data_IF_101465343179
#
_entry.id   IF_101465343179
#
_cell.length_a   1.000
_cell.length_b   1.000
_cell.length_c   1.000
_cell.angle_alpha   90.00
_cell.angle_beta   90.00
_cell.angle_gamma   90.00
#
_symmetry.space_group_name_H-M   'P 1'
#
loop_
_entity.id
_entity.type
_entity.pdbx_description
1 polymer ?
#
# COMPACT_ATOMS: atom_id res chain seq x y z
N UNK A 1 14.34 -14.28 -15.46
CA UNK A 1 14.30 -13.58 -16.64
C UNK A 1 12.73 -12.94 -16.48
N UNK A 2 12.01 -11.79 -17.28
CA UNK A 2 10.66 -11.81 -17.93
C UNK A 2 10.24 -12.76 -18.48
N UNK A 3 11.08 -13.44 -19.70
CA UNK A 3 10.59 -14.17 -20.48
C UNK A 3 9.88 -15.53 -19.93
N UNK A 4 10.77 -15.94 -18.57
CA UNK A 4 10.45 -17.24 -18.08
C UNK A 4 9.20 -17.16 -17.49
N UNK A 5 8.91 -15.78 -17.04
CA UNK A 5 7.52 -15.60 -16.33
C UNK A 5 6.26 -15.27 -17.02
N UNK A 6 6.56 -15.19 -18.43
CA UNK A 6 5.85 -14.68 -19.66
C UNK A 6 5.30 -16.71 -19.82
N UNK A 7 5.92 -17.36 -20.23
CA UNK A 7 5.93 -18.28 -20.85
C UNK A 7 4.79 -19.39 -19.59
N UNK A 8 5.16 -18.87 -17.95
CA UNK A 8 4.21 -20.14 -17.21
C UNK A 8 3.20 -19.43 -16.73
N UNK A 9 2.99 -17.78 -17.06
CA UNK A 9 1.57 -17.24 -17.34
C UNK A 9 0.69 -17.68 -18.77
N UNK A 10 1.12 -17.72 -19.67
CA UNK A 10 0.74 -18.36 -20.67
C UNK A 10 0.30 -19.46 -20.54
N UNK A 11 0.88 -20.72 -20.18
CA UNK A 11 0.66 -21.90 -19.55
C UNK A 11 -0.43 -22.03 -18.96
N UNK A 12 -0.30 -21.19 -17.72
CA UNK A 12 -1.30 -20.62 -16.69
C UNK A 12 -2.86 -19.99 -17.70
N UNK A 13 -3.13 -19.30 -18.10
CA UNK A 13 -3.89 -18.63 -18.63
C UNK A 13 -4.84 -19.75 -19.84
N UNK A 14 -4.33 -20.50 -20.24
CA UNK A 14 -4.42 -21.21 -21.44
C UNK A 14 -5.05 -22.82 -20.18
N UNK A 15 -4.67 -23.00 -19.33
CA UNK A 15 -5.30 -24.25 -18.52
C UNK A 15 -6.47 -23.52 -17.78
N UNK A 16 -6.35 -22.15 -16.92
CA UNK A 16 -7.47 -21.14 -16.87
C UNK A 16 -8.93 -21.80 -17.75
N UNK A 17 -8.65 -21.27 -18.97
CA UNK A 17 -9.42 -20.96 -20.21
C UNK A 17 -10.05 -22.08 -20.41
N UNK A 18 -9.60 -23.34 -20.47
CA UNK A 18 -10.23 -24.20 -20.88
C UNK A 18 -10.63 -25.14 -19.07
N UNK A 19 -10.68 -25.21 -18.09
CA UNK A 19 -10.75 -25.25 -17.03
C UNK A 19 -12.89 -24.17 -16.75
N UNK A 20 -12.59 -23.04 -17.03
CA UNK A 20 -13.83 -22.09 -17.03
C UNK A 20 -14.32 -22.35 -18.22
N UNK A 21 -13.80 -22.69 -19.54
CA UNK A 21 -14.76 -23.02 -20.72
C UNK A 21 -15.56 -24.74 -20.32
N UNK A 22 -15.02 -25.42 -19.45
CA UNK A 22 -15.59 -26.56 -19.15
C UNK A 22 -16.45 -26.68 -18.46
N UNK A 23 -16.63 -25.98 -17.17
CA UNK A 23 -17.35 -25.91 -16.27
C UNK A 23 -18.55 -24.40 -16.38
N UNK A 24 -18.41 -24.00 -17.47
CA UNK A 24 -19.57 -22.86 -18.15
C UNK A 24 -20.23 -23.76 -18.91
N UNK A 25 -19.77 -25.17 -19.46
CA UNK A 25 -20.82 -25.93 -20.80
C UNK A 25 -21.54 -26.88 -19.36
N UNK A 26 -21.51 -27.25 -18.05
CA UNK A 26 -22.49 -27.58 -17.25
C UNK A 26 -23.45 -26.95 -16.11
N UNK A 27 -24.57 -27.78 -15.86
CA UNK A 27 -25.51 -26.64 -15.51
C UNK A 27 -25.89 -26.16 -13.92
N UNK A 28 -25.91 -25.12 -13.57
CA UNK A 28 -26.38 -25.06 -11.95
C UNK A 28 -25.48 -25.18 -10.95
N UNK A 29 -24.85 -25.98 -10.51
CA UNK A 29 -24.10 -26.70 -9.42
C UNK A 29 -22.05 -26.21 -9.82
N UNK A 30 -22.21 -25.95 -10.99
CA UNK A 30 -20.76 -25.63 -11.27
C UNK A 30 -20.34 -24.41 -11.34
N UNK A 31 -21.01 -22.76 -11.71
CA UNK A 31 -21.18 -21.53 -11.55
C UNK A 31 -19.77 -21.67 -10.56
N UNK A 32 -19.42 -21.59 -9.25
CA UNK A 32 -18.81 -20.96 -8.66
C UNK A 32 -17.44 -21.41 -9.16
N UNK A 33 -17.31 -22.90 -9.63
CA UNK A 33 -16.20 -23.18 -10.49
C UNK A 33 -15.88 -22.89 -11.53
N UNK A 34 -16.32 -22.57 -12.63
CA UNK A 34 -16.48 -21.29 -13.36
C UNK A 34 -15.89 -19.78 -12.88
N UNK A 35 -16.42 -19.29 -11.97
CA UNK A 35 -15.98 -18.09 -11.12
C UNK A 35 -14.53 -18.08 -10.76
N UNK A 36 -14.03 -19.43 -10.20
CA UNK A 36 -13.12 -19.90 -9.73
C UNK A 36 -11.37 -19.83 -10.83
N UNK A 37 -12.16 -20.48 -11.59
CA UNK A 37 -11.21 -20.35 -13.44
C UNK A 37 -10.75 -18.65 -13.28
N UNK A 38 -11.95 -18.50 -13.88
CA UNK A 38 -12.37 -15.93 -14.17
C UNK A 38 -11.21 -15.68 -13.14
N UNK A 39 -11.33 -15.97 -11.59
CA UNK A 39 -10.71 -15.66 -10.39
C UNK A 39 -9.25 -15.89 -11.03
N UNK A 40 -8.60 -17.02 -11.03
CA UNK A 40 -7.34 -17.26 -11.36
C UNK A 40 -6.75 -17.33 -12.89
N UNK A 41 -7.33 -16.88 -13.50
CA UNK A 41 -6.91 -16.05 -15.12
C UNK A 41 -6.82 -14.72 -14.70
N UNK A 42 -7.42 -13.91 -14.40
CA UNK A 42 -7.56 -12.55 -13.53
C UNK A 42 -5.87 -12.30 -12.88
N UNK A 43 -5.99 -13.63 -11.63
CA UNK A 43 -5.28 -13.11 -10.63
C UNK A 43 -3.27 -13.33 -11.50
N UNK A 44 -3.72 -14.13 -12.46
CA UNK A 44 -2.60 -14.67 -13.45
C UNK A 44 -1.92 -13.07 -13.79
N UNK A 45 -3.08 -12.78 -14.70
CA UNK A 45 -2.27 -11.29 -15.43
C UNK A 45 -2.13 -10.34 -14.59
N UNK A 46 -2.55 -10.54 -13.33
CA UNK A 46 -2.45 -9.25 -12.20
C UNK A 46 -1.03 -9.65 -12.18
N UNK A 47 -0.68 -10.92 -11.54
CA UNK A 47 0.69 -10.97 -10.59
C UNK A 47 1.81 -11.01 -11.80
N UNK A 48 1.15 -11.52 -12.77
CA UNK A 48 2.23 -11.04 -14.39
C UNK A 48 2.57 -9.39 -14.16
N UNK A 49 1.71 -8.96 -14.26
CA UNK A 49 2.24 -6.97 -14.48
C UNK A 49 2.99 -7.00 -13.15
N UNK A 50 2.29 -7.02 -11.87
CA UNK A 50 3.22 -7.22 -11.19
C UNK A 50 4.60 -7.36 -11.06
N UNK A 51 5.11 -8.56 -11.41
CA UNK A 51 6.47 -8.62 -11.58
C UNK A 51 6.93 -8.14 -13.06
N UNK A 52 6.51 -7.68 -14.41
CA UNK A 52 6.66 -6.34 -15.04
C UNK A 52 7.42 -5.25 -14.30
N UNK A 53 5.75 -4.91 -13.75
CA UNK A 53 6.28 -3.25 -12.71
C UNK A 53 7.51 -3.69 -11.97
N UNK A 54 7.31 -4.76 -10.78
CA UNK A 54 9.25 -4.77 -10.13
C UNK A 54 9.90 -5.10 -11.69
N UNK A 55 10.33 -5.31 -12.63
CA UNK A 55 11.03 -5.29 -13.49
C UNK A 55 11.46 -3.76 -14.25
N UNK A 56 10.81 -3.10 -13.63
CA UNK A 56 10.88 -1.60 -14.06
C UNK A 56 10.33 -1.53 -15.84
N UNK A 57 9.37 -2.03 -15.83
CA UNK A 57 9.04 -2.20 -17.17
C UNK A 57 7.33 -2.25 -17.13
N UNK A 58 7.12 -1.01 -17.19
CA UNK A 58 5.63 0.06 -16.82
C UNK A 58 4.47 -0.33 -18.09
N UNK A 59 5.25 -0.04 -19.63
CA UNK A 59 4.06 -0.27 -20.51
C UNK A 59 3.83 -1.16 -20.38
N UNK A 60 4.69 -2.48 -20.25
CA UNK A 60 4.46 -4.07 -20.37
C UNK A 60 3.19 -4.21 -19.20
N UNK A 61 3.50 -3.64 -18.38
CA UNK A 61 2.69 -3.74 -16.65
C UNK A 61 1.35 -3.45 -17.25
N UNK A 62 1.07 -1.92 -17.84
CA UNK A 62 -0.52 -1.38 -18.03
C UNK A 62 -0.82 -2.46 -19.47
N UNK A 63 -0.17 -2.19 -20.40
CA UNK A 63 -0.53 -3.35 -21.49
C UNK A 63 -1.60 -5.22 -21.04
N UNK A 64 -0.38 -5.36 -19.68
CA UNK A 64 -1.01 -6.59 -19.14
C UNK A 64 -1.87 -6.19 -18.43
N UNK A 65 -2.09 -5.75 -17.54
CA UNK A 65 -3.35 -5.03 -16.66
C UNK A 65 -4.41 -4.51 -17.97
N UNK A 66 -4.61 -4.17 -18.75
CA UNK A 66 -5.57 -4.19 -20.12
C UNK A 66 -6.47 -5.26 -20.47
N UNK A 67 -5.46 -6.58 -20.86
CA UNK A 67 -5.90 -7.52 -20.91
C UNK A 67 -6.95 -8.37 -19.90
N UNK A 68 -7.23 -8.01 -18.77
CA UNK A 68 -8.23 -8.15 -18.09
C UNK A 68 -9.26 -7.95 -18.04
N UNK A 69 -9.90 -6.64 -19.01
CA UNK A 69 -10.96 -6.77 -20.10
C UNK A 69 -11.28 -7.94 -20.72
N UNK A 70 -10.55 -8.68 -21.27
CA UNK A 70 -11.00 -10.40 -21.84
C UNK A 70 -11.78 -11.19 -21.43
N UNK A 71 -11.56 -10.98 -19.28
CA UNK A 71 -12.71 -11.57 -19.38
C UNK A 71 -14.17 -11.31 -18.79
N UNK A 72 -14.65 -11.89 -19.48
CA UNK A 72 -16.19 -11.24 -18.96
C UNK A 72 -16.96 -11.07 -18.40
N UNK A 73 -16.73 -11.38 -16.58
CA UNK A 73 -17.22 -10.84 -15.50
C UNK A 73 -15.89 -10.72 -14.49
N UNK A 74 -15.13 -9.81 -14.46
CA UNK A 74 -14.21 -10.32 -13.27
C UNK A 74 -14.11 -9.52 -11.82
N UNK A 75 -14.34 -10.46 -11.13
CA UNK A 75 -14.28 -10.38 -9.33
C UNK A 75 -14.08 -8.56 -8.63
N UNK A 76 -14.82 -8.24 -8.17
CA UNK A 76 -14.63 -6.84 -7.24
C UNK A 76 -12.85 -6.82 -6.47
N UNK A 77 -12.63 -8.15 -5.72
CA UNK A 77 -11.27 -8.32 -5.56
C UNK A 77 -10.48 -8.01 -6.95
N UNK A 78 -10.68 -8.62 -7.66
CA UNK A 78 -9.64 -8.79 -9.05
C UNK A 78 -9.64 -6.91 -9.44
N UNK A 79 -10.56 -6.34 -9.76
CA UNK A 79 -10.72 -5.35 -9.37
C UNK A 79 -9.85 -4.34 -8.56
N UNK A 80 -9.93 -4.26 -7.16
CA UNK A 80 -9.21 -4.10 -6.87
C UNK A 80 -7.56 -4.30 -6.85
N UNK A 81 -7.17 -5.14 -7.27
CA UNK A 81 -5.93 -5.49 -6.74
C UNK A 81 -5.34 -4.87 -8.57
N UNK A 82 -5.96 -4.78 -9.88
CA UNK A 82 -5.82 -4.51 -10.75
C UNK A 82 -5.35 -2.79 -10.64
N UNK A 83 -6.48 -2.09 -10.32
CA UNK A 83 -6.47 -0.31 -9.61
C UNK A 83 -5.42 -0.48 -8.94
N UNK A 84 -4.85 -1.34 -7.55
CA UNK A 84 -3.92 -0.78 -7.15
C UNK A 84 -2.61 -1.15 -7.84
N UNK A 85 -2.39 -2.24 -8.95
CA UNK A 85 -1.21 -2.02 -9.72
C UNK A 85 -1.43 -1.24 -10.75
N UNK A 86 -2.15 -0.47 -11.33
CA UNK A 86 -1.90 0.46 -12.12
C UNK A 86 -1.42 2.28 -11.60
N UNK A 87 -1.98 2.01 -10.20
CA UNK A 87 -1.54 3.25 -9.35
C UNK A 87 -0.26 2.91 -8.74
N UNK A 88 0.22 1.80 -8.43
CA UNK A 88 1.46 1.81 -8.16
C UNK A 88 2.45 1.56 -9.37
N UNK A 89 1.67 1.48 -10.82
CA UNK A 89 2.75 1.53 -11.72
C UNK A 89 3.05 3.59 -12.20
N UNK A 90 1.86 4.35 -12.30
CA UNK A 90 1.58 5.66 -12.01
C UNK A 90 2.81 6.07 -11.15
N UNK A 91 2.61 5.26 -10.04
CA UNK A 91 3.93 6.08 -9.15
C UNK A 91 4.88 5.73 -9.32
N UNK A 92 5.38 4.62 -10.12
CA UNK A 92 6.73 4.36 -10.30
C UNK A 92 7.01 4.77 -12.11
N UNK A 93 6.49 5.29 -12.71
CA UNK A 93 6.51 6.62 -14.01
C UNK A 93 7.27 7.47 -13.92
N UNK A 94 6.19 8.34 -12.12
CA UNK A 94 6.67 9.17 -12.21
C UNK A 94 8.15 9.99 -12.18
N UNK A 95 8.92 8.75 -11.38
CA UNK A 95 10.24 8.90 -11.27
C UNK A 95 11.08 9.29 -12.75
N UNK A 96 10.47 8.64 -13.36
CA UNK A 96 11.37 8.63 -15.00
C UNK A 96 10.29 9.69 -16.49
N UNK A 97 9.62 9.90 -16.00
CA UNK A 97 8.60 10.73 -17.01
C UNK A 97 7.93 11.80 -16.49
N UNK A 98 7.55 12.17 -14.72
CA UNK A 98 7.57 13.70 -14.48
C UNK A 98 6.14 13.14 -13.25
N UNK A 99 5.65 14.60 -13.37
CA UNK A 99 4.08 14.45 -12.75
C UNK A 99 2.86 14.23 -13.33
N UNK A 100 3.02 14.41 -14.95
CA UNK A 100 1.53 14.15 -15.23
C UNK A 100 1.27 12.63 -15.17
N UNK A 101 2.26 11.44 -15.12
CA UNK A 101 1.83 10.10 -14.31
C UNK A 101 1.08 9.98 -12.96
N UNK A 102 1.84 11.10 -12.19
CA UNK A 102 0.45 11.15 -10.50
C UNK A 102 -0.95 11.55 -10.95
N UNK A 103 -0.55 12.61 -11.71
CA UNK A 103 -2.07 12.99 -11.98
C UNK A 103 -3.00 11.84 -12.50
N UNK A 104 -2.91 11.17 -13.63
CA UNK A 104 -3.26 9.95 -14.10
C UNK A 104 -3.43 9.44 -13.31
N UNK A 105 -2.63 8.79 -12.60
CA UNK A 105 -2.91 7.72 -11.00
C UNK A 105 -4.00 8.63 -10.32
N UNK A 106 -4.33 9.59 -10.14
CA UNK A 106 -5.04 10.36 -9.11
C UNK A 106 -6.48 10.33 -9.91
N UNK A 107 -6.76 10.49 -10.85
CA UNK A 107 -8.02 10.54 -11.55
C UNK A 107 -8.71 9.28 -11.36
N UNK A 108 -7.43 8.18 -12.07
CA UNK A 108 -8.31 7.02 -11.55
C UNK A 108 -8.78 6.16 -10.41
N UNK A 109 -7.94 7.30 -8.96
CA UNK A 109 -8.53 7.11 -7.86
C UNK A 109 -10.15 7.01 -7.84
N UNK A 110 -9.96 8.73 -8.30
CA UNK A 110 -11.44 9.66 -8.04
C UNK A 110 -12.69 9.15 -9.05
N UNK A 111 -11.84 8.36 -10.36
CA UNK A 111 -13.03 7.98 -11.32
C UNK A 111 -13.56 6.57 -10.78
N UNK A 112 -13.18 5.65 -9.74
CA UNK A 112 -13.18 4.59 -9.05
C UNK A 112 -14.58 4.64 -8.29
N UNK A 113 -15.52 3.96 -8.55
CA UNK A 113 -16.85 3.93 -7.73
C UNK A 113 -16.34 2.68 -6.16
N UNK A 114 -16.33 3.40 -5.12
CA UNK A 114 -16.06 3.13 -3.71
C UNK A 114 -17.32 2.23 -3.33
N UNK A 115 -18.30 2.52 -4.12
CA UNK A 115 -19.56 1.50 -3.11
C UNK A 115 -19.62 -0.11 -3.13
N UNK A 116 -18.69 -0.60 -4.21
CA UNK A 116 -18.88 -2.02 -4.37
C UNK A 116 -17.92 -2.70 -3.48
N UNK A 117 -16.55 -1.61 -2.91
CA UNK A 117 -15.29 -2.11 -2.02
C UNK A 117 -15.57 -2.06 -0.87
N UNK A 118 -14.90 -3.34 0.05
CA UNK A 118 -14.44 -3.43 1.30
C UNK A 118 -14.24 -2.03 2.04
N UNK A 119 -14.49 -1.74 3.39
CA UNK A 119 -14.07 -0.41 3.82
C UNK A 119 -12.36 -0.99 4.22
N UNK A 120 -11.70 -1.91 3.99
CA UNK A 120 -10.49 -2.21 3.91
C UNK A 120 -9.60 -1.66 2.74
N UNK A 121 -10.54 -2.09 1.54
CA UNK A 121 -9.80 -1.64 -0.20
C UNK A 121 -9.87 -0.04 -0.15
N UNK A 122 -11.09 0.12 0.30
CA UNK A 122 -11.45 1.90 -0.01
C UNK A 122 -10.43 2.23 1.05
N UNK A 123 -9.96 2.02 2.29
CA UNK A 123 -9.08 2.62 2.79
C UNK A 123 -7.66 2.87 2.35
N UNK A 124 -7.40 1.45 1.28
CA UNK A 124 -5.87 1.27 0.85
C UNK A 124 -5.93 2.75 -0.32
N UNK A 125 -6.62 2.84 -0.86
CA UNK A 125 -7.21 4.22 -2.28
C UNK A 125 -7.14 5.43 -1.60
N UNK A 126 -7.54 5.53 -0.23
CA UNK A 126 -7.52 6.64 -0.15
C UNK A 126 -6.41 6.97 0.12
N UNK A 127 -5.63 5.33 1.16
CA UNK A 127 -3.73 6.25 1.43
C UNK A 127 -2.70 6.36 0.37
N UNK A 128 -3.74 5.68 -0.60
CA UNK A 128 -2.79 6.19 -2.39
C UNK A 128 -3.28 7.24 -2.94
N UNK A 129 -4.39 8.05 -2.27
CA UNK A 129 -4.62 9.18 -2.87
C UNK A 129 -3.45 10.47 -2.29
N UNK A 130 -3.92 9.99 -0.94
CA UNK A 130 -2.73 10.52 -0.18
C UNK A 130 -1.12 10.55 -0.39
N UNK A 131 -1.03 9.59 -0.61
CA UNK A 131 0.54 9.79 -1.13
C UNK A 131 0.59 10.64 -2.77
N UNK A 132 -0.23 10.14 -3.61
CA UNK A 132 -0.39 10.97 -4.86
C UNK A 132 -0.55 12.29 -4.53
N UNK A 133 -1.39 12.70 -3.38
CA UNK A 133 -1.51 14.76 -3.53
C UNK A 133 -0.28 15.09 -2.88
N UNK A 134 0.49 14.24 -1.69
CA UNK A 134 1.32 14.85 -1.20
C UNK A 134 2.83 14.74 -2.54
N UNK A 135 3.03 13.60 -3.51
CA UNK A 135 3.95 13.55 -4.26
C UNK A 135 3.52 15.48 -5.17
N UNK A 136 2.56 15.68 -5.25
CA UNK A 136 2.14 16.50 -6.27
C UNK A 136 2.20 17.72 -5.83
N UNK A 137 1.96 17.89 -4.37
CA UNK A 137 2.24 18.81 -3.14
C UNK A 137 1.47 19.51 -2.58
N UNK A 138 0.24 18.78 -3.02
CA UNK A 138 -1.56 19.12 -2.61
C UNK A 138 -1.38 19.00 -1.11
N UNK A 139 -0.48 19.73 -0.46
CA UNK A 139 -0.26 19.18 1.01
C UNK A 139 -1.48 18.71 2.28
N UNK A 140 -2.44 19.79 2.42
CA UNK A 140 -3.92 19.72 3.12
C UNK A 140 -4.43 18.86 2.36
N UNK A 141 -4.75 18.73 1.20
CA UNK A 141 -5.82 17.67 0.88
C UNK A 141 -5.14 16.31 0.88
N UNK A 142 -3.37 15.82 0.90
CA UNK A 142 -3.33 14.83 1.32
C UNK A 142 -3.32 13.79 2.87
N UNK A 143 -2.83 14.94 3.57
CA UNK A 143 -3.25 14.68 5.34
C UNK A 143 -4.64 14.76 5.15
N UNK A 144 -5.79 15.40 4.91
CA UNK A 144 -7.44 14.94 4.64
C UNK A 144 -7.63 13.67 4.01
N UNK A 145 -7.08 13.05 2.62
CA UNK A 145 -7.17 11.32 2.94
C UNK A 145 -5.98 11.02 3.53
N UNK A 146 -4.83 10.85 3.55
CA UNK A 146 -4.70 9.92 4.61
C UNK A 146 -5.66 9.70 6.21
N UNK A 147 -5.93 10.73 6.82
CA UNK A 147 -6.84 10.93 7.79
C UNK A 147 -8.06 9.75 7.86
N UNK A 148 -8.94 10.11 6.09
CA UNK A 148 -9.87 9.45 6.37
C UNK A 148 -9.38 8.08 5.65
N UNK A 149 -8.51 7.72 5.84
CA UNK A 149 -7.31 6.33 5.02
C UNK A 149 -7.65 5.74 6.38
N UNK A 150 -7.16 6.15 7.60
CA UNK A 150 -7.19 5.32 9.07
C UNK A 150 -8.27 5.51 9.76
N UNK A 151 -9.18 6.53 9.73
CA UNK A 151 -10.43 6.70 10.23
C UNK A 151 -11.48 5.35 9.59
N UNK A 152 -11.43 5.16 8.12
CA UNK A 152 -12.22 3.80 7.14
C UNK A 152 -11.62 2.64 8.00
N UNK A 153 -10.44 2.21 7.98
CA UNK A 153 -10.07 0.67 8.58
C UNK A 153 -8.59 1.40 9.21
N UNK A 154 -8.72 1.33 10.85
CA UNK A 154 -7.86 1.95 11.65
C UNK A 154 -6.49 0.75 11.73
N UNK A 155 -6.99 -0.75 11.50
CA UNK A 155 -5.57 -1.81 11.45
C UNK A 155 -4.52 -1.37 10.03
N UNK A 156 -5.54 -0.88 9.77
CA UNK A 156 -4.12 -0.65 7.56
C UNK A 156 -3.24 -0.33 8.21
N UNK A 157 -1.85 -1.28 8.77
CA UNK A 157 -0.55 -0.56 8.79
C UNK A 157 0.03 0.10 7.96
N UNK A 158 -0.42 -0.08 6.62
CA UNK A 158 -0.33 0.40 5.29
C UNK A 158 -0.36 2.13 5.00
N UNK A 159 -1.83 2.28 5.61
CA UNK A 159 -2.36 3.58 5.75
C UNK A 159 -1.39 4.85 6.26
N UNK A 160 -1.06 3.89 7.67
CA UNK A 160 -0.42 4.73 9.00
C UNK A 160 1.03 4.79 8.53
N UNK A 161 1.40 3.70 7.98
CA UNK A 161 2.94 4.13 7.19
C UNK A 161 3.56 5.17 6.20
N UNK A 162 2.12 5.15 5.35
CA UNK A 162 2.20 6.13 4.20
C UNK A 162 2.00 7.60 4.81
N UNK A 163 1.23 7.65 5.76
CA UNK A 163 1.46 9.12 6.28
C UNK A 163 2.30 9.58 7.56
N UNK A 164 2.85 9.16 8.29
CA UNK A 164 4.06 9.04 8.98
C UNK A 164 5.19 8.95 7.85
N UNK A 165 5.39 8.64 6.81
CA UNK A 165 6.58 8.90 5.76
C UNK A 165 6.14 9.87 5.30
N UNK A 166 5.32 10.69 5.12
CA UNK A 166 4.62 12.17 4.28
C UNK A 166 4.72 13.11 5.65
N UNK A 167 4.58 12.60 7.22
CA UNK A 167 4.29 13.83 8.03
C UNK A 167 5.90 13.92 8.68
N UNK A 168 6.56 13.26 8.24
CA UNK A 168 8.36 12.95 8.45
C UNK A 168 8.56 13.61 7.58
N UNK A 169 8.38 14.14 6.14
CA UNK A 169 8.94 14.41 5.20
C UNK A 169 9.09 15.80 5.50
N UNK A 170 7.51 16.69 6.19
CA UNK A 170 7.42 17.64 6.12
C UNK A 170 8.18 18.11 7.73
N UNK A 171 8.01 17.21 8.81
CA UNK A 171 8.95 17.78 10.44
C UNK A 171 10.84 18.00 10.15
N UNK A 172 11.60 16.89 8.76
CA UNK A 172 12.53 17.13 8.92
C UNK A 172 12.85 18.18 7.68
N UNK A 173 11.59 19.11 6.93
CA UNK A 173 12.19 20.73 6.52
C UNK A 173 11.71 21.37 7.47
N UNK A 174 11.30 21.77 8.90
CA UNK A 174 10.90 22.51 9.37
C UNK A 174 11.15 21.45 11.33
N UNK A 175 11.95 21.39 12.02
CA UNK A 175 11.60 20.46 12.97
C UNK A 175 11.04 21.51 13.98
N UNK A 176 11.23 22.69 13.92
CA UNK A 176 10.27 23.30 15.30
C UNK A 176 8.84 22.76 15.04
N UNK A 177 8.14 21.97 14.24
CA UNK A 177 7.06 21.54 14.60
C UNK A 177 6.71 20.66 14.96
N UNK A 178 7.08 20.68 16.08
CA UNK A 178 6.99 19.60 17.41
C UNK A 178 5.71 18.43 17.11
N UNK A 179 5.03 19.09 16.63
CA UNK A 179 3.62 18.83 16.57
C UNK A 179 3.13 17.70 15.62
N UNK A 180 3.70 17.70 14.61
CA UNK A 180 3.81 17.38 13.34
C UNK A 180 5.02 16.15 13.51
N UNK A 181 5.80 16.24 14.22
CA UNK A 181 6.57 15.07 14.63
C UNK A 181 6.07 14.44 15.88
N UNK A 182 5.21 14.77 16.68
CA UNK A 182 4.54 13.70 17.35
C UNK A 182 3.42 13.40 16.57
N UNK A 183 2.80 13.84 15.26
CA UNK A 183 1.68 12.91 14.42
C UNK A 183 2.59 12.10 13.68
N UNK A 184 3.58 12.13 13.37
CA UNK A 184 4.61 11.28 12.25
C UNK A 184 4.99 9.84 13.33
N UNK A 185 5.40 10.41 14.72
CA UNK A 185 5.75 9.16 15.49
C UNK A 185 4.41 8.68 16.16
N UNK A 186 3.19 9.02 16.23
CA UNK A 186 1.96 8.28 16.47
C UNK A 186 1.74 7.38 15.35
N UNK A 187 2.08 8.00 14.09
CA UNK A 187 1.71 7.31 12.98
C UNK A 187 2.55 5.68 12.64
N UNK A 188 4.17 5.92 13.01
CA UNK A 188 5.01 5.17 12.96
C UNK A 188 4.45 4.17 13.79
N UNK A 189 4.51 4.38 15.32
CA UNK A 189 3.63 3.47 16.35
C UNK A 189 2.44 2.45 15.78
N UNK A 190 1.47 3.53 15.59
CA UNK A 190 0.46 2.10 14.45
C UNK A 190 1.11 1.20 13.74
N UNK A 191 1.70 1.82 12.96
CA UNK A 191 2.65 0.75 11.99
C UNK A 191 3.26 -0.41 12.86
N UNK A 192 3.93 0.20 13.39
CA UNK A 192 4.94 -1.02 14.36
C UNK A 192 4.13 -2.30 14.64
N UNK A 193 2.81 -2.11 14.66
CA UNK A 193 1.55 -3.33 15.17
C UNK A 193 1.44 -4.33 13.74
N UNK A 194 2.16 -4.13 13.01
CA UNK A 194 2.34 -5.06 12.32
C UNK A 194 2.87 -6.48 12.57
N UNK A 195 2.15 -7.35 11.84
CA UNK A 195 1.80 -9.00 12.43
C UNK A 195 3.35 -9.62 12.31
N UNK A 196 3.77 -9.08 11.28
CA UNK A 196 5.50 -9.64 10.95
C UNK A 196 6.56 -8.66 11.37
N UNK A 197 7.26 -8.89 12.46
CA UNK A 197 8.40 -8.45 13.05
C UNK A 197 9.26 -7.74 12.09
N UNK A 198 10.01 -8.28 11.39
CA UNK A 198 10.90 -7.71 9.66
C UNK A 198 10.19 -6.64 9.34
N UNK A 199 9.00 -6.52 9.11
CA UNK A 199 7.84 -5.08 8.35
C UNK A 199 8.42 -4.12 9.64
N UNK A 200 8.34 -4.22 10.78
CA UNK A 200 7.98 -3.05 11.67
C UNK A 200 9.13 -2.51 11.85
N UNK A 201 10.74 -3.28 11.78
CA UNK A 201 11.95 -3.09 12.04
C UNK A 201 12.11 -1.17 11.77
N UNK A 202 12.04 -0.78 10.22
CA UNK A 202 12.07 0.09 9.83
C UNK A 202 11.45 1.61 10.47
N UNK A 203 9.81 1.01 11.28
CA UNK A 203 9.18 2.07 12.05
C UNK A 203 9.47 2.24 12.96
N UNK A 204 10.01 1.27 14.14
CA UNK A 204 10.67 1.47 15.41
C UNK A 204 12.09 2.62 14.83
N UNK A 205 12.84 2.34 14.19
CA UNK A 205 13.94 3.01 13.92
C UNK A 205 13.88 4.55 13.63
N UNK A 206 12.62 4.22 12.94
CA UNK A 206 12.33 5.90 12.39
C UNK A 206 11.91 6.58 13.97
N UNK A 207 11.01 5.97 14.82
CA UNK A 207 10.59 6.41 16.19
C UNK A 207 11.61 6.99 17.07
N UNK A 208 13.02 5.73 17.20
CA UNK A 208 14.16 6.02 17.66
C UNK A 208 14.60 7.48 17.71
N UNK A 209 14.92 7.21 16.07
CA UNK A 209 15.25 8.30 15.50
C UNK A 209 14.97 9.82 15.93
N UNK A 210 13.61 10.05 15.53
CA UNK A 210 13.13 11.18 15.96
C UNK A 210 13.19 11.36 17.24
N UNK A 211 13.15 11.11 18.06
CA UNK A 211 13.29 11.18 19.69
C UNK A 211 14.94 12.16 19.59
N UNK A 212 15.60 11.87 18.67
CA UNK A 212 16.82 13.22 18.74
C UNK A 212 16.76 14.48 18.65
N UNK A 213 15.15 14.12 18.08
CA UNK A 213 14.39 16.07 17.57
C UNK A 213 13.52 16.83 18.99
N UNK A 214 14.21 15.61 20.11
CA UNK A 214 12.27 16.39 21.14
C UNK A 214 12.81 17.67 21.83
N UNK A 215 11.70 18.40 22.02
CA UNK A 215 12.00 19.53 22.44
C UNK A 215 12.14 19.71 24.33
N UNK A 216 12.56 20.68 25.37
CA UNK A 216 12.75 20.85 26.12
C UNK A 216 11.61 20.58 26.72
N UNK A 217 10.33 19.51 26.53
CA UNK A 217 9.32 19.72 27.16
C UNK A 217 8.78 17.93 26.92
N UNK A 218 9.31 17.21 26.25
CA UNK A 218 9.86 15.67 25.81
C UNK A 218 8.55 15.58 25.30
N UNK A 219 8.34 16.60 24.89
CA UNK A 219 6.53 15.79 23.70
C UNK A 219 6.88 14.76 22.79
N UNK A 220 7.94 14.48 22.07
CA UNK A 220 8.27 13.45 21.35
C UNK A 220 8.15 11.65 22.32
N UNK A 221 9.43 12.01 23.31
CA UNK A 221 9.19 11.10 24.40
C UNK A 221 7.90 10.65 24.95
N UNK A 222 6.64 11.87 25.38
CA UNK A 222 5.81 11.53 26.31
C UNK A 222 4.76 10.99 25.03
N UNK A 223 5.01 11.27 23.52
CA UNK A 223 4.27 10.57 22.63
C UNK A 223 4.31 9.00 22.26
N UNK A 224 5.98 9.00 22.60
CA UNK A 224 6.22 7.52 22.14
C UNK A 224 5.58 6.81 23.88
N UNK A 225 5.84 7.08 25.37
CA UNK A 225 5.36 6.60 26.24
C UNK A 225 3.44 5.89 26.21
N UNK A 226 3.34 7.29 25.69
CA UNK A 226 1.79 7.07 25.66
C UNK A 226 0.88 6.14 24.52
N UNK A 227 1.83 6.02 23.45
CA UNK A 227 1.27 5.00 21.90
C UNK A 227 1.94 3.81 22.08
N UNK A 228 3.41 3.68 22.55
CA UNK A 228 4.14 2.33 22.35
C UNK A 228 3.24 1.16 23.09
N UNK A 229 2.01 1.21 23.91
CA UNK A 229 2.04 0.18 24.69
C UNK A 229 1.10 -0.23 23.75
N UNK A 230 0.13 0.36 22.53
CA UNK A 230 0.00 -0.61 20.98
C UNK A 230 0.76 -1.66 20.80
N UNK A 231 2.09 -1.39 20.90
CA UNK A 231 3.27 -2.03 19.86
C UNK A 231 3.24 -3.44 21.04
N UNK A 232 3.38 -4.68 19.87
CA UNK A 232 3.85 -5.53 20.71
C UNK A 232 4.90 -6.12 20.83
N UNK A 233 5.73 -6.36 22.19
CA UNK A 233 6.74 -6.61 22.69
C UNK A 233 7.80 -6.52 21.67
N UNK A 234 7.66 -8.04 20.98
CA UNK A 234 8.48 -8.40 19.98
C UNK A 234 8.68 -7.65 19.32
N UNK A 235 8.30 -6.81 18.50
CA UNK A 235 8.56 -5.54 17.79
C UNK A 235 9.79 -4.81 18.34
N UNK A 236 9.87 -4.50 19.58
CA UNK A 236 11.33 -3.91 20.19
C UNK A 236 12.47 -5.03 20.76
N UNK A 237 12.77 -6.33 20.13
CA UNK A 237 13.36 -7.28 20.61
C UNK A 237 14.73 -6.68 20.09
N UNK A 238 14.69 -6.65 18.18
CA UNK A 238 15.78 -6.04 18.20
C UNK A 238 16.61 -4.81 18.41
N UNK A 239 15.91 -3.84 19.51
CA UNK A 239 16.14 -2.75 19.08
C UNK A 239 16.53 -2.35 20.82
N UNK A 240 16.53 -3.35 21.67
CA UNK A 240 16.88 -3.33 23.20
C UNK A 240 18.84 -3.06 23.20
N UNK A 241 19.44 -3.04 22.71
CA UNK A 241 20.69 -2.53 22.56
C UNK A 241 20.48 -0.78 22.60
N UNK A 242 19.51 0.11 21.34
CA UNK A 242 19.52 1.05 21.43
C UNK A 242 18.86 1.82 22.64
N UNK A 243 17.79 1.22 23.05
CA UNK A 243 16.66 1.45 24.20
C UNK A 243 17.84 1.44 25.43
N UNK A 244 18.43 0.69 25.68
CA UNK A 244 19.49 0.67 26.99
C UNK A 244 20.23 1.50 26.78
N UNK A 245 20.86 2.07 25.41
CA UNK A 245 21.78 3.48 25.01
C UNK A 245 21.12 4.54 25.95
N UNK A 246 19.76 4.74 25.39
CA UNK A 246 18.62 5.79 25.88
C UNK A 246 18.60 5.69 26.98
N UNK A 247 18.91 5.24 27.93
CA UNK A 247 18.80 5.16 29.19
C UNK A 247 19.50 5.61 30.25
N UNK A 248 21.08 5.64 29.29
CA UNK A 248 22.32 5.95 29.69
C UNK A 248 22.54 7.22 29.88
N UNK A 249 21.75 8.41 28.95
CA UNK A 249 22.14 9.17 28.98
C UNK A 249 20.71 10.42 29.87
#
# INVERSE_FOLDING_TARGET
PLSHWGAIFTWRQHHYQFIASHYDSQTEHAANHSMLGVHASAQAIIHFAKIARKHNLSGVCLDSLHRIYTIPSVPIVDCFQKIRQQVKCHIQMSWTEGKDELQEGLDMIESTNFKYFTKEMTAEFYAFKGLLLAQLGRSEDANKAFAAAVQLHDTLVKAWALWGDYLEQIFIRDPRQVQVGVSAMTCFLHACRHQNESKSRKYCAKVLWMLSFDDEKNSLAEALDKYSVGVPPVQWLPWIPQLLACLVQ
#
